data_IF_083420478227
#
_entry.id   IF_083420478227
#
_cell.length_a   1.000
_cell.length_b   1.000
_cell.length_c   1.000
_cell.angle_alpha   90.00
_cell.angle_beta   90.00
_cell.angle_gamma   90.00
#
_symmetry.space_group_name_H-M   'P 1'
#
loop_
_entity.id
_entity.type
_entity.pdbx_description
1 polymer ?
#
# COMPACT_ATOMS: atom_id res chain seq x y z
N UNK A 1 35.94 8.10 -1.42
CA UNK A 1 36.15 8.75 -2.83
C UNK A 1 35.49 10.03 -2.49
N UNK A 2 36.23 11.25 -3.38
CA UNK A 2 34.98 12.51 -3.27
C UNK A 2 33.79 13.21 -3.90
N UNK A 3 33.19 13.37 -3.42
CA UNK A 3 31.93 13.46 -3.96
C UNK A 3 31.90 14.51 -5.92
N UNK A 4 32.96 14.78 -5.74
CA UNK A 4 33.35 15.78 -7.46
C UNK A 4 33.07 15.08 -8.67
N UNK A 5 33.48 13.92 -8.60
CA UNK A 5 33.14 12.45 -9.81
C UNK A 5 31.94 12.00 -10.25
N UNK A 6 30.91 12.94 -9.83
CA UNK A 6 29.42 12.08 -10.65
C UNK A 6 29.08 13.27 -11.57
N UNK A 7 28.79 12.56 -12.76
CA UNK A 7 28.56 13.31 -14.04
C UNK A 7 26.98 13.36 -13.75
N UNK A 8 26.68 14.97 -14.45
CA UNK A 8 25.27 15.53 -14.12
C UNK A 8 24.44 15.59 -12.87
N UNK A 9 23.81 16.54 -13.27
CA UNK A 9 22.89 17.70 -12.66
C UNK A 9 21.81 16.43 -11.76
N UNK A 10 22.15 15.38 -10.91
CA UNK A 10 20.97 14.78 -9.44
C UNK A 10 20.05 15.63 -9.73
N UNK A 11 18.61 15.57 -10.20
CA UNK A 11 17.57 16.31 -9.89
C UNK A 11 17.09 15.62 -8.49
N UNK A 12 17.24 16.43 -7.04
CA UNK A 12 16.76 16.30 -6.06
C UNK A 12 15.24 16.19 -5.75
N UNK A 13 14.54 15.46 -5.18
CA UNK A 13 13.41 15.23 -4.43
C UNK A 13 13.04 15.56 -3.39
N UNK A 14 12.23 16.28 -2.52
CA UNK A 14 11.89 16.65 -1.23
C UNK A 14 11.42 15.52 -0.50
N UNK A 15 11.93 14.88 0.11
CA UNK A 15 11.46 13.66 0.98
C UNK A 15 10.46 13.67 2.47
N UNK A 16 9.73 13.49 2.97
CA UNK A 16 9.42 14.02 3.99
C UNK A 16 9.50 12.93 4.95
N UNK A 17 10.72 11.98 4.93
CA UNK A 17 11.37 11.28 5.98
C UNK A 17 12.61 10.99 5.65
N UNK A 18 13.65 10.83 6.16
CA UNK A 18 15.26 10.78 5.82
C UNK A 18 15.40 9.82 7.01
N UNK A 19 15.55 8.34 6.66
CA UNK A 19 16.28 6.85 7.10
C UNK A 19 17.94 6.82 7.02
N UNK A 20 18.15 7.92 8.02
CA UNK A 20 19.66 7.60 8.11
C UNK A 20 19.81 7.14 9.74
N UNK A 21 20.86 6.40 9.64
CA UNK A 21 21.50 6.03 11.18
C UNK A 21 22.43 7.74 11.29
N UNK A 22 22.73 7.67 12.61
CA UNK A 22 23.29 8.50 13.41
C UNK A 22 24.93 7.58 13.44
N UNK A 23 25.95 8.47 13.00
CA UNK A 23 27.21 8.18 12.74
C UNK A 23 27.61 7.13 14.54
N UNK A 24 27.09 8.45 15.42
CA UNK A 24 27.39 7.44 16.91
C UNK A 24 26.90 6.43 17.33
N UNK A 25 25.69 5.59 16.37
CA UNK A 25 25.66 4.22 16.53
C UNK A 25 26.70 3.30 16.63
N UNK A 26 26.65 2.59 18.09
CA UNK A 26 27.47 1.88 18.06
C UNK A 26 27.69 0.59 17.10
N UNK A 27 26.72 0.30 15.93
CA UNK A 27 26.89 -1.00 15.17
C UNK A 27 26.26 -0.09 13.54
N UNK A 28 27.16 -0.36 12.71
CA UNK A 28 26.98 -0.06 11.06
C UNK A 28 25.85 -1.59 10.51
N UNK A 29 24.79 -0.97 9.90
CA UNK A 29 23.90 -2.43 9.19
C UNK A 29 24.70 -2.02 7.99
N UNK A 30 24.89 -2.77 6.86
CA UNK A 30 25.28 -3.19 5.43
C UNK A 30 24.37 -2.01 4.13
N UNK A 31 23.12 -1.64 4.86
CA UNK A 31 22.03 -0.82 4.34
C UNK A 31 21.97 0.41 5.12
N UNK A 32 22.63 0.76 6.11
CA UNK A 32 22.70 2.31 6.35
C UNK A 32 23.36 2.67 4.96
N UNK A 33 22.57 3.95 5.36
CA UNK A 33 22.90 5.81 4.88
C UNK A 33 23.48 6.47 6.37
N UNK A 34 24.70 6.53 5.91
CA UNK A 34 25.76 7.45 7.35
C UNK A 34 26.13 9.04 6.86
N UNK A 35 25.68 10.00 7.63
CA UNK A 35 25.98 11.18 7.78
C UNK A 35 27.52 11.26 8.72
N UNK A 36 28.06 12.11 8.19
CA UNK A 36 29.54 12.69 9.26
C UNK A 36 30.08 11.47 9.46
N UNK A 37 31.33 11.01 8.66
CA UNK A 37 32.29 10.42 9.33
C UNK A 37 33.51 10.40 7.83
N UNK A 38 34.70 9.97 8.51
CA UNK A 38 35.54 10.36 7.55
C UNK A 38 35.13 9.15 6.50
N UNK A 39 35.35 9.82 5.25
CA UNK A 39 34.83 9.33 3.62
C UNK A 39 33.17 9.20 3.58
N UNK A 40 32.59 9.44 4.59
CA UNK A 40 31.03 9.45 4.00
C UNK A 40 30.60 10.80 3.46
N UNK A 41 28.96 10.73 3.53
CA UNK A 41 28.36 11.95 2.99
C UNK A 41 27.90 13.07 3.93
N UNK A 42 27.87 14.28 3.44
CA UNK A 42 27.56 15.00 4.46
C UNK A 42 26.50 15.68 4.00
N UNK A 43 25.39 15.13 5.12
CA UNK A 43 23.74 15.33 5.02
C UNK A 43 23.59 17.01 4.97
N UNK A 44 24.43 17.93 5.74
CA UNK A 44 24.03 19.38 5.83
C UNK A 44 24.68 20.37 5.05
N UNK A 45 24.20 21.04 4.64
CA UNK A 45 24.65 22.43 4.02
C UNK A 45 23.88 23.16 4.78
N UNK A 46 25.27 24.48 4.88
CA UNK A 46 24.97 25.64 5.88
C UNK A 46 23.96 25.40 6.82
N UNK A 47 24.46 24.29 7.80
CA UNK A 47 23.71 23.69 9.03
C UNK A 47 22.16 23.55 8.41
N UNK A 48 21.92 22.76 7.81
CA UNK A 48 20.47 22.74 7.66
C UNK A 48 20.50 20.84 6.74
N UNK A 49 19.89 20.55 6.78
CA UNK A 49 19.85 19.51 6.33
C UNK A 49 19.67 19.53 4.38
N UNK A 50 20.02 18.56 3.53
CA UNK A 50 20.24 18.79 2.52
C UNK A 50 19.16 17.42 1.43
N UNK A 51 18.39 18.18 0.72
CA UNK A 51 17.33 16.92 0.40
C UNK A 51 18.43 16.48 -0.77
N UNK A 52 18.86 17.53 -1.86
CA UNK A 52 20.14 16.88 -2.77
C UNK A 52 20.85 16.24 -1.98
N UNK A 53 21.66 16.60 -0.80
CA UNK A 53 22.85 15.48 -0.68
C UNK A 53 21.87 14.21 -0.15
N UNK A 54 20.79 14.21 0.42
CA UNK A 54 20.27 12.83 0.72
C UNK A 54 19.93 12.17 -0.39
N UNK A 55 19.36 12.46 -1.87
CA UNK A 55 19.63 11.91 -3.08
C UNK A 55 20.74 11.69 -3.63
N UNK A 56 21.40 12.18 -3.56
CA UNK A 56 22.70 11.83 -4.29
C UNK A 56 23.29 10.88 -3.11
N UNK A 57 23.20 10.30 -1.87
CA UNK A 57 23.27 9.47 -1.28
C UNK A 57 22.69 8.59 -1.49
N UNK A 58 21.52 8.21 -2.24
CA UNK A 58 20.85 7.35 -2.35
C UNK A 58 21.35 6.75 -3.45
N UNK A 59 20.95 7.21 -4.70
CA UNK A 59 21.63 6.99 -6.09
C UNK A 59 23.05 6.56 -6.06
N UNK A 60 23.55 6.67 -5.09
CA UNK A 60 25.19 6.40 -4.47
C UNK A 60 25.04 5.15 -4.28
N UNK A 61 24.04 4.73 -3.24
CA UNK A 61 23.88 3.58 -2.31
C UNK A 61 23.82 2.33 -3.65
N UNK A 62 22.33 2.77 -4.40
CA UNK A 62 22.18 2.44 -5.64
C UNK A 62 22.81 1.58 -6.40
N UNK A 63 24.41 2.37 -7.00
CA UNK A 63 25.33 2.33 -7.14
C UNK A 63 25.98 1.09 -6.96
N UNK A 64 26.15 1.04 -5.71
CA UNK A 64 27.02 -0.03 -4.79
C UNK A 64 26.30 -1.74 -5.08
N UNK A 65 24.83 -1.33 -4.72
CA UNK A 65 24.39 -2.57 -4.30
C UNK A 65 23.77 -3.42 -5.83
N UNK A 66 23.84 -4.87 -5.49
CA UNK A 66 23.74 -5.57 -6.30
C UNK A 66 21.97 -5.79 -6.43
N UNK A 67 21.18 -6.32 -7.42
CA UNK A 67 20.04 -6.01 -7.55
C UNK A 67 19.31 -7.06 -7.12
N UNK A 68 19.83 -8.30 -6.45
CA UNK A 68 19.64 -9.28 -5.17
C UNK A 68 19.27 -8.76 -4.26
N UNK A 69 20.47 -7.75 -3.78
CA UNK A 69 20.27 -6.91 -2.34
C UNK A 69 19.27 -5.74 -2.36
N UNK A 70 18.64 -5.36 -3.42
CA UNK A 70 17.85 -3.92 -3.32
C UNK A 70 16.33 -4.04 -2.53
N UNK A 71 15.64 -5.31 -2.84
CA UNK A 71 15.05 -5.91 -2.12
C UNK A 71 14.77 -5.50 -0.40
N UNK A 72 15.90 -6.06 -0.20
CA UNK A 72 16.48 -5.92 1.42
C UNK A 72 16.87 -4.52 1.99
N UNK A 73 17.42 -3.65 1.32
CA UNK A 73 17.80 -2.53 1.19
C UNK A 73 16.33 -1.93 1.49
N UNK A 74 15.44 -1.56 0.28
CA UNK A 74 14.12 -1.15 0.27
C UNK A 74 13.62 -1.56 1.73
N UNK A 75 13.39 -2.76 1.98
CA UNK A 75 12.76 -3.13 3.42
C UNK A 75 13.08 -2.70 4.61
N UNK A 76 14.47 -3.04 4.25
CA UNK A 76 15.10 -2.05 5.87
C UNK A 76 15.40 -0.34 5.77
N UNK A 77 14.88 0.11 5.03
CA UNK A 77 14.45 1.79 4.94
C UNK A 77 13.15 1.57 5.17
N UNK A 78 12.44 0.86 4.73
CA UNK A 78 10.95 0.81 5.22
C UNK A 78 10.41 0.74 6.63
N UNK A 79 11.62 0.13 7.08
CA UNK A 79 11.70 -0.49 9.45
C UNK A 79 12.00 1.07 9.64
N UNK A 80 12.31 1.99 9.08
CA UNK A 80 13.22 2.84 10.19
C UNK A 80 12.06 4.57 9.55
N UNK A 81 11.14 4.31 8.19
CA UNK A 81 10.50 5.35 8.03
C UNK A 81 9.10 4.92 8.87
N UNK A 82 8.37 5.74 9.11
CA UNK A 82 6.83 6.00 9.81
C UNK A 82 6.02 6.19 8.89
N UNK A 83 6.25 6.77 7.82
CA UNK A 83 4.98 7.03 6.17
C UNK A 83 5.74 6.04 5.38
N UNK A 84 5.79 4.69 5.05
CA UNK A 84 6.39 3.78 4.38
C UNK A 84 5.54 3.99 2.80
N UNK A 85 4.22 4.30 2.38
CA UNK A 85 4.04 4.18 1.72
C UNK A 85 4.52 5.69 0.82
N UNK A 86 4.52 6.88 1.57
CA UNK A 86 4.80 8.15 1.02
C UNK A 86 6.61 7.90 0.54
N UNK A 87 6.96 7.54 1.54
CA UNK A 87 8.50 7.02 1.38
C UNK A 87 8.71 6.30 0.05
N UNK A 88 7.91 5.15 -0.53
CA UNK A 88 8.36 4.66 -1.80
C UNK A 88 7.94 5.60 -2.82
N UNK A 89 7.02 6.69 -2.43
CA UNK A 89 6.12 7.10 -3.68
C UNK A 89 7.28 8.11 -4.05
N UNK A 90 7.95 9.18 -2.90
CA UNK A 90 9.12 10.20 -3.04
C UNK A 90 10.54 9.32 -4.05
N UNK A 91 10.68 7.96 -3.43
CA UNK A 91 12.29 7.13 -4.22
C UNK A 91 11.54 7.00 -5.95
N UNK A 92 10.25 6.20 -6.12
CA UNK A 92 10.07 6.12 -7.21
C UNK A 92 9.83 7.35 -7.96
N UNK A 93 9.39 8.15 -7.97
CA UNK A 93 9.81 9.79 -8.46
C UNK A 93 11.57 10.17 -8.41
N UNK A 94 12.10 10.02 -7.64
CA UNK A 94 13.41 10.24 -7.25
C UNK A 94 14.37 9.00 -8.54
N UNK A 95 13.71 7.90 -9.04
CA UNK A 95 14.51 7.18 -10.14
C UNK A 95 13.75 7.46 -11.07
N UNK A 96 12.21 7.34 -11.47
CA UNK A 96 12.15 8.20 -12.46
C UNK A 96 12.50 9.43 -13.14
N UNK A 97 12.93 10.51 -12.50
CA UNK A 97 13.55 11.55 -12.67
C UNK A 97 15.10 11.43 -12.80
N UNK A 98 15.78 10.48 -12.25
CA UNK A 98 16.72 10.37 -12.49
C UNK A 98 17.15 9.15 -13.59
N UNK A 99 16.21 8.89 -14.26
CA UNK A 99 16.58 7.51 -14.92
C UNK A 99 17.94 7.75 -15.95
N UNK A 100 17.96 8.46 -16.88
CA UNK A 100 19.32 9.09 -17.62
C UNK A 100 19.95 8.27 -16.74
N UNK A 101 20.62 9.03 -15.04
CA UNK A 101 22.10 8.61 -14.77
C UNK A 101 21.38 6.95 -14.20
N UNK A 102 20.58 6.80 -13.53
CA UNK A 102 20.95 4.87 -13.23
C UNK A 102 21.10 4.30 -14.70
N UNK A 103 20.63 4.39 -15.53
CA UNK A 103 20.83 3.33 -16.97
C UNK A 103 21.85 3.67 -17.13
N UNK A 104 22.67 4.94 -17.42
CA UNK A 104 24.18 5.24 -18.52
C UNK A 104 25.32 3.97 -17.00
N UNK A 105 24.71 4.54 -15.54
CA UNK A 105 25.93 3.46 -14.77
C UNK A 105 25.20 2.10 -14.83
N UNK A 106 23.92 1.08 -15.15
CA UNK A 106 23.40 0.20 -15.18
C UNK A 106 23.07 0.30 -15.84
N UNK A 107 23.08 -0.29 -17.00
CA UNK A 107 21.86 -0.54 -18.24
C UNK A 107 20.06 -1.19 -17.70
N UNK A 108 19.02 -0.66 -17.89
CA UNK A 108 18.00 -0.65 -17.31
C UNK A 108 17.55 -1.33 -15.81
N UNK A 109 18.74 -0.49 -15.16
CA UNK A 109 18.68 -0.54 -13.53
C UNK A 109 17.51 0.20 -12.91
N UNK A 110 17.32 1.35 -13.56
CA UNK A 110 15.63 2.09 -13.58
C UNK A 110 14.49 1.36 -13.03
N UNK A 111 14.50 0.72 -14.08
CA UNK A 111 13.80 -0.65 -14.73
C UNK A 111 13.60 -1.57 -13.81
N UNK A 112 14.80 -2.09 -13.18
CA UNK A 112 14.86 -3.24 -12.22
C UNK A 112 14.49 -2.82 -10.73
N UNK A 113 14.89 -1.10 -10.57
CA UNK A 113 14.09 -0.65 -9.19
C UNK A 113 12.90 -0.47 -9.07
N UNK A 114 12.55 0.01 -10.08
CA UNK A 114 10.78 0.38 -10.69
C UNK A 114 9.90 -0.85 -10.02
N UNK A 115 10.36 -1.89 -10.78
CA UNK A 115 9.94 -2.88 -10.77
C UNK A 115 9.79 -4.05 -9.19
N UNK A 116 10.86 -3.66 -8.54
CA UNK A 116 11.21 -4.16 -6.88
C UNK A 116 10.08 -3.05 -6.32
N UNK A 117 10.28 -1.86 -6.54
CA UNK A 117 9.16 -0.84 -5.64
C UNK A 117 7.87 -1.42 -5.56
N UNK A 118 7.49 -1.71 -7.12
CA UNK A 118 6.07 -2.05 -7.11
C UNK A 118 5.63 -3.81 -6.71
N UNK A 119 6.80 -4.34 -6.68
CA UNK A 119 6.83 -5.78 -5.70
C UNK A 119 6.39 -5.40 -4.55
N UNK A 120 6.71 -4.71 -3.88
CA UNK A 120 6.99 -4.30 -2.80
C UNK A 120 5.99 -3.47 -2.26
N UNK A 121 5.25 -2.97 -3.01
CA UNK A 121 4.08 -1.99 -2.79
C UNK A 121 2.46 -3.34 -3.02
N UNK A 122 2.73 -4.44 -3.66
CA UNK A 122 1.96 -4.61 -4.25
C UNK A 122 2.04 -6.34 -2.92
N UNK A 123 3.14 -6.54 -2.38
CA UNK A 123 3.16 -7.40 -1.02
C UNK A 123 2.45 -6.50 0.13
N UNK A 124 2.62 -5.35 0.41
CA UNK A 124 1.43 -4.39 0.91
C UNK A 124 0.14 -4.36 0.92
N UNK A 125 -0.22 -4.51 -0.17
CA UNK A 125 -1.69 -4.81 -0.87
C UNK A 125 -2.04 -6.18 -0.51
N UNK A 126 -1.49 -7.22 -0.55
CA UNK A 126 -1.52 -8.63 -0.45
C UNK A 126 -1.17 -9.08 1.21
N UNK A 127 -0.59 -8.24 1.92
CA UNK A 127 -0.88 -8.95 3.11
C UNK A 127 -1.67 -8.42 4.23
N UNK A 128 -2.71 -7.12 3.47
CA UNK A 128 -3.93 -6.68 4.15
C UNK A 128 -4.93 -7.48 3.34
N UNK A 129 -5.27 -8.20 4.00
CA UNK A 129 -7.00 -8.72 3.99
C UNK A 129 -6.86 -10.96 3.86
N UNK A 130 -6.36 -11.18 5.13
CA UNK A 130 -6.33 -12.48 5.75
C UNK A 130 -7.30 -12.09 6.58
N UNK A 131 -9.00 -11.44 6.29
CA UNK A 131 -9.90 -11.00 7.26
C UNK A 131 -10.57 -12.23 7.72
N UNK A 132 -10.28 -12.65 9.44
CA UNK A 132 -10.42 -13.96 9.78
C UNK A 132 -12.16 -13.75 9.90
N UNK A 133 -13.24 -12.94 9.48
CA UNK A 133 -14.33 -12.79 9.28
C UNK A 133 -14.75 -13.80 8.34
N UNK A 134 -15.37 -14.61 8.36
CA UNK A 134 -16.25 -15.97 7.65
C UNK A 134 -17.55 -15.42 7.35
N UNK A 135 -17.96 -15.23 6.03
CA UNK A 135 -19.38 -15.59 5.90
C UNK A 135 -20.29 -17.03 6.12
N UNK A 136 -21.27 -16.71 7.22
CA UNK A 136 -21.92 -18.10 7.36
C UNK A 136 -22.74 -18.59 6.15
N UNK A 137 -23.18 -17.34 5.56
CA UNK A 137 -24.61 -17.26 4.60
C UNK A 137 -23.86 -18.11 3.67
N UNK A 138 -24.69 -18.15 2.96
CA UNK A 138 -24.99 -18.66 1.19
C UNK A 138 -24.72 -17.33 0.29
N UNK A 139 -24.46 -17.51 -0.99
CA UNK A 139 -24.92 -16.18 -1.85
C UNK A 139 -25.61 -15.40 -2.03
N UNK A 140 -26.28 -16.32 -1.91
CA UNK A 140 -27.54 -15.24 -2.47
C UNK A 140 -28.56 -14.48 -1.18
N UNK A 141 -27.65 -15.14 0.17
CA UNK A 141 -28.16 -14.10 1.02
C UNK A 141 -27.23 -12.88 1.86
N UNK A 142 -25.63 -13.18 0.79
CA UNK A 142 -25.15 -12.00 0.75
C UNK A 142 -25.66 -10.73 -0.20
N UNK A 143 -25.93 -11.49 -1.43
CA UNK A 143 -26.42 -10.39 -2.57
C UNK A 143 -27.72 -9.82 -2.31
N UNK A 144 -28.65 -10.60 -0.91
CA UNK A 144 -29.81 -10.27 -0.59
C UNK A 144 -29.29 -8.59 0.11
N UNK A 145 -28.58 -8.83 1.08
CA UNK A 145 -27.81 -7.80 2.12
C UNK A 145 -27.32 -6.72 0.63
N UNK A 146 -26.23 -6.82 0.41
CA UNK A 146 -25.56 -6.15 -0.62
C UNK A 146 -26.58 -5.13 -1.27
N UNK A 147 -27.92 -6.05 -2.11
CA UNK A 147 -29.00 -4.87 -2.90
C UNK A 147 -29.53 -4.31 -1.80
N UNK A 148 -29.94 -4.94 -0.78
CA UNK A 148 -30.46 -3.70 0.70
C UNK A 148 -29.68 -2.61 0.34
N UNK A 149 -28.14 -2.60 0.97
CA UNK A 149 -27.30 -2.02 1.40
C UNK A 149 -27.07 -0.81 -0.01
N UNK A 150 -27.30 -1.14 -1.06
CA UNK A 150 -26.90 -0.34 -1.88
C UNK A 150 -28.28 0.24 -2.56
N UNK A 151 -29.67 0.07 -2.85
CA UNK A 151 -30.96 0.43 -3.12
C UNK A 151 -31.43 1.47 -1.81
N UNK A 152 -31.00 0.85 -0.65
CA UNK A 152 -31.00 2.37 0.52
C UNK A 152 -30.03 2.91 1.02
N UNK A 153 -28.92 3.38 -0.53
CA UNK A 153 -27.63 3.98 -0.63
C UNK A 153 -27.03 4.66 0.76
N UNK A 154 -27.10 3.44 1.56
CA UNK A 154 -26.00 2.98 2.69
C UNK A 154 -24.79 3.14 2.28
N UNK A 155 -24.20 2.64 1.22
CA UNK A 155 -22.84 2.27 0.54
C UNK A 155 -23.33 3.38 -0.75
N UNK A 156 -21.97 4.40 -1.20
CA UNK A 156 -21.98 5.05 -1.78
C UNK A 156 -20.45 5.47 -2.66
N UNK A 157 -19.80 5.62 -3.84
CA UNK A 157 -18.51 6.01 -3.82
C UNK A 157 -18.91 7.97 -3.27
N UNK A 158 -17.20 8.15 -3.41
CA UNK A 158 -17.41 10.02 -3.19
C UNK A 158 -17.76 10.58 -4.26
N UNK A 159 -18.85 10.62 -5.24
CA UNK A 159 -19.64 10.80 -5.96
C UNK A 159 -21.26 11.07 -5.65
N UNK A 160 -21.10 10.03 -4.62
CA UNK A 160 -22.86 9.54 -4.39
C UNK A 160 -23.43 8.98 -5.06
N UNK A 161 -22.43 8.09 -6.10
CA UNK A 161 -23.47 6.73 -6.79
C UNK A 161 -23.01 5.73 -5.70
N UNK A 162 -24.41 4.84 -6.26
CA UNK A 162 -24.41 3.40 -5.83
C UNK A 162 -24.17 2.12 -6.88
N UNK A 163 -22.79 1.88 -6.79
CA UNK A 163 -22.03 0.60 -7.88
C UNK A 163 -22.22 -0.44 -7.46
N UNK A 164 -23.26 -0.97 -7.57
CA UNK A 164 -23.67 -2.33 -7.08
C UNK A 164 -22.53 -3.40 -7.36
N UNK A 165 -21.68 -3.37 -8.88
CA UNK A 165 -20.49 -4.35 -8.64
C UNK A 165 -19.47 -4.47 -8.16
N UNK A 166 -18.80 -2.98 -7.52
CA UNK A 166 -17.61 -2.74 -6.57
C UNK A 166 -18.73 -3.19 -5.11
N UNK A 167 -19.34 -2.92 -5.20
CA UNK A 167 -20.30 -3.20 -3.86
C UNK A 167 -19.81 -4.37 -3.01
N UNK A 168 -20.15 -5.62 -4.35
CA UNK A 168 -19.97 -7.04 -4.52
C UNK A 168 -18.39 -7.12 -4.47
N UNK A 169 -17.37 -6.57 -5.25
CA UNK A 169 -16.22 -7.37 -5.05
C UNK A 169 -15.02 -6.93 -3.92
N UNK A 170 -16.23 -5.69 -3.35
CA UNK A 170 -15.84 -5.33 -1.79
C UNK A 170 -16.30 -6.69 -0.55
N UNK A 171 -17.08 -6.83 -0.92
CA UNK A 171 -17.69 -8.13 0.25
C UNK A 171 -17.02 -9.21 -0.45
N UNK A 172 -16.76 -9.81 -1.69
CA UNK A 172 -16.31 -10.79 -1.92
C UNK A 172 -14.81 -10.66 -0.90
N UNK A 173 -13.91 -9.56 -1.47
CA UNK A 173 -12.45 -9.36 -0.94
C UNK A 173 -12.71 -9.51 0.80
N UNK A 174 -13.56 -8.86 1.40
CA UNK A 174 -13.76 -8.42 2.98
C UNK A 174 -13.90 -9.92 3.31
N UNK A 175 -14.99 -10.89 2.42
CA UNK A 175 -14.94 -12.25 3.41
C UNK A 175 -14.23 -13.41 2.45
N UNK A 176 -13.52 -13.37 2.03
CA UNK A 176 -12.66 -14.02 0.84
C UNK A 176 -12.98 -15.18 -0.14
N UNK A 177 -14.26 -14.73 -0.86
CA UNK A 177 -15.36 -15.74 -1.38
C UNK A 177 -15.49 -14.55 -2.81
N UNK A 178 -16.01 -15.88 -3.65
CA UNK A 178 -15.84 -15.07 -4.99
C UNK A 178 -17.70 -15.52 -5.58
N UNK A 179 -18.70 -15.13 -5.56
CA UNK A 179 -19.82 -15.10 -6.02
C UNK A 179 -20.15 -15.50 -7.74
N UNK A 180 -20.26 -16.51 -8.10
CA UNK A 180 -20.55 -16.40 -9.63
C UNK A 180 -21.85 -16.44 -9.46
N UNK A 181 -22.14 -15.91 -10.94
CA UNK A 181 -23.45 -15.43 -11.81
C UNK A 181 -24.65 -14.87 -10.97
N UNK A 182 -23.70 -13.48 -10.12
CA UNK A 182 -24.40 -12.98 -8.63
C UNK A 182 -25.80 -12.00 -9.79
N UNK A 183 -25.67 -11.61 -10.72
CA UNK A 183 -26.89 -10.65 -11.51
C UNK A 183 -28.10 -11.78 -11.83
N UNK A 184 -27.61 -13.06 -11.84
CA UNK A 184 -28.94 -14.23 -12.12
C UNK A 184 -29.46 -14.72 -11.08
N UNK A 185 -28.31 -14.97 -9.69
CA UNK A 185 -28.80 -15.07 -8.53
C UNK A 185 -29.57 -13.81 -7.58
N UNK A 186 -29.36 -12.40 -8.18
CA UNK A 186 -30.47 -11.60 -7.91
C UNK A 186 -31.79 -11.40 -8.24
N UNK A 187 -31.45 -11.82 -9.79
CA UNK A 187 -32.86 -12.23 -10.41
C UNK A 187 -33.71 -12.89 -10.04
N UNK A 188 -33.00 -14.55 -9.50
CA UNK A 188 -33.85 -15.48 -9.13
C UNK A 188 -34.14 -15.19 -7.58
N UNK A 189 -33.41 -14.75 -6.73
CA UNK A 189 -33.98 -14.01 -5.56
C UNK A 189 -34.79 -13.16 -5.47
N UNK A 190 -35.12 -12.29 -6.35
CA UNK A 190 -36.30 -10.90 -6.27
C UNK A 190 -37.59 -11.80 -7.29
N UNK A 191 -37.89 -13.07 -7.79
CA UNK A 191 -38.58 -13.74 -8.05
C UNK A 191 -39.43 -14.99 -7.25
N UNK A 192 -39.08 -14.65 -6.15
CA UNK A 192 -39.58 -15.75 -4.88
C UNK A 192 -40.97 -15.50 -4.65
N UNK A 193 -42.04 -16.57 -4.91
CA UNK A 193 -43.28 -17.19 -4.51
C UNK A 193 -43.78 -16.55 -3.43
N UNK A 194 -42.94 -16.48 -2.04
CA UNK A 194 -43.35 -16.59 -0.86
C UNK A 194 -42.82 -15.48 -0.11
N UNK A 195 -41.73 -15.59 0.15
CA UNK A 195 -41.26 -14.60 0.87
C UNK A 195 -39.94 -13.54 0.09
N UNK A 196 -40.54 -12.42 -0.20
CA UNK A 196 -38.89 -11.74 -1.22
C UNK A 196 -37.77 -11.52 -0.76
N UNK A 197 -37.65 -11.30 1.03
CA UNK A 197 -36.59 -11.46 1.84
C UNK A 197 -36.18 -11.53 2.82
N UNK A 198 -36.29 -13.21 2.51
CA UNK A 198 -36.05 -14.12 3.85
C UNK A 198 -34.66 -13.70 5.04
N UNK A 199 -33.30 -13.25 3.93
CA UNK A 199 -32.48 -13.11 4.93
C UNK A 199 -32.03 -11.90 5.64
N UNK A 200 -32.61 -10.92 5.24
CA UNK A 200 -32.68 -9.30 6.02
C UNK A 200 -34.49 -9.88 6.83
N UNK A 201 -35.35 -10.23 7.02
CA UNK A 201 -36.35 -10.22 7.73
C UNK A 201 -35.00 -11.43 9.00
N UNK A 202 -34.58 -12.63 8.80
CA UNK A 202 -34.04 -13.01 9.85
C UNK A 202 -33.27 -11.92 10.09
N UNK A 203 -32.25 -11.22 10.08
CA UNK A 203 -31.24 -10.10 10.37
C UNK A 203 -32.26 -9.20 11.02
N UNK A 204 -33.41 -9.10 10.62
CA UNK A 204 -34.44 -7.13 11.68
C UNK A 204 -34.89 -8.43 13.01
N UNK A 205 -35.50 -9.64 12.49
CA UNK A 205 -35.31 -10.56 13.52
C UNK A 205 -33.88 -10.37 14.70
N UNK A 206 -33.16 -11.01 14.43
CA UNK A 206 -31.81 -11.13 15.42
C UNK A 206 -31.49 -9.82 16.07
N UNK A 207 -32.00 -8.68 15.11
CA UNK A 207 -31.55 -7.21 16.03
C UNK A 207 -32.47 -7.55 16.87
N UNK A 208 -34.06 -7.23 16.98
CA UNK A 208 -34.98 -7.34 17.69
C UNK A 208 -34.80 -8.19 18.71
N UNK A 209 -34.45 -9.14 18.99
CA UNK A 209 -34.40 -9.66 19.74
C UNK A 209 -33.14 -9.28 20.59
N UNK A 210 -32.15 -9.19 20.11
CA UNK A 210 -30.84 -8.61 20.63
C UNK A 210 -31.07 -7.69 21.59
N UNK A 211 -32.53 -6.17 21.30
CA UNK A 211 -32.23 -5.11 21.95
C UNK A 211 -33.16 -5.75 23.07
N UNK A 212 -34.33 -6.76 23.10
CA UNK A 212 -35.57 -7.08 24.44
C UNK A 212 -34.20 -7.86 24.85
N UNK A 213 -33.85 -8.55 24.61
CA UNK A 213 -32.47 -9.52 25.36
C UNK A 213 -32.30 -8.36 26.66
N UNK A 214 -32.11 -7.25 26.67
CA UNK A 214 -31.30 -6.47 27.79
C UNK A 214 -29.80 -6.61 27.54
N UNK A 215 -29.11 -6.94 26.89
CA UNK A 215 -27.67 -6.70 26.47
C UNK A 215 -27.07 -5.54 26.50
N UNK A 216 -28.44 -4.78 26.44
CA UNK A 216 -27.90 -3.00 26.79
C UNK A 216 -28.16 -2.94 28.07
N UNK A 217 -26.82 -2.92 28.81
CA UNK A 217 -26.77 -2.48 30.01
C UNK A 217 -24.60 -1.25 30.01
#
# INVERSE_FOLDING_TARGET
MSISNYPARIISHSFKEHPIKNYLADEYSEFDLIGKQVNTIDFTYRGKFSDLTYCKALIQKFSEITISQLPEFIEYQLKLVSDKKQWLFDLEKLVETNRDILDKKRAAFSTEISNCLQTILNKSKNAESVNNLIWKGNDVDLLELIVALSEAKMITNLKGDTVRSEIIKIFEKLFGLSIKDANKKISAAGNRKRETAPFLTTLMNAYKNYVHQGKIK
#
